data_IF_867437727991
#
_entry.id   IF_867437727991
#
_cell.length_a   1.000
_cell.length_b   1.000
_cell.length_c   1.000
_cell.angle_alpha   90.00
_cell.angle_beta   90.00
_cell.angle_gamma   90.00
#
_symmetry.space_group_name_H-M   'P 1'
#
loop_
_entity.id
_entity.type
_entity.pdbx_description
1 polymer ?
#
# COMPACT_ATOMS: atom_id res chain seq x y z
N UNK A 1 22.23 -6.70 2.79
CA UNK A 1 20.91 -6.43 3.46
C UNK A 1 19.92 -6.40 2.45
N UNK A 2 18.87 -6.36 3.34
CA UNK A 2 17.21 -6.27 2.53
C UNK A 2 16.55 -5.27 3.68
N UNK A 3 15.69 -4.40 2.89
CA UNK A 3 14.93 -3.39 3.61
C UNK A 3 13.37 -3.53 2.65
N UNK A 4 12.44 -3.48 3.78
CA UNK A 4 11.06 -3.20 3.14
C UNK A 4 10.30 -1.95 4.14
N UNK A 5 9.93 -0.81 3.49
CA UNK A 5 9.29 0.18 3.65
C UNK A 5 7.86 0.37 3.32
N UNK A 6 7.06 0.55 4.68
CA UNK A 6 5.63 1.32 3.79
C UNK A 6 5.08 2.08 5.68
N UNK A 7 3.84 2.96 4.70
CA UNK A 7 3.44 3.50 6.45
C UNK A 7 2.21 2.37 6.98
N UNK A 8 2.13 2.48 8.06
CA UNK A 8 0.42 1.81 8.49
C UNK A 8 -0.56 2.13 8.27
N UNK A 9 -0.63 3.80 7.38
CA UNK A 9 -1.98 4.24 6.86
C UNK A 9 -1.52 5.52 6.07
N UNK A 10 -2.27 6.19 5.04
CA UNK A 10 -2.02 7.12 4.23
C UNK A 10 -3.29 8.36 5.18
N UNK A 11 -2.59 9.55 4.25
CA UNK A 11 -3.43 10.68 5.30
C UNK A 11 -4.06 11.10 3.93
N UNK A 12 -5.50 11.98 3.98
CA UNK A 12 -6.27 12.63 3.43
C UNK A 12 -6.02 13.87 3.43
N UNK A 13 -5.89 14.79 2.32
CA UNK A 13 -5.93 16.28 1.86
C UNK A 13 -7.11 16.95 1.63
N UNK A 14 -7.52 17.90 2.41
CA UNK A 14 -8.52 18.94 1.77
C UNK A 14 -8.05 20.09 1.76
N UNK A 15 -9.52 21.05 1.30
CA UNK A 15 -9.13 22.55 1.32
C UNK A 15 -10.05 23.26 2.52
N UNK A 16 -10.16 22.25 3.54
CA UNK A 16 -10.91 22.48 5.03
C UNK A 16 -10.33 23.21 5.92
N UNK A 17 -10.67 23.30 7.13
CA UNK A 17 -9.94 24.55 7.82
C UNK A 17 -8.78 22.97 8.93
N UNK A 18 -8.78 21.32 8.45
CA UNK A 18 -8.20 20.56 9.16
C UNK A 18 -7.83 20.21 7.85
N UNK A 19 -6.52 20.28 7.00
CA UNK A 19 -6.36 20.06 5.75
C UNK A 19 -5.77 18.73 5.50
N UNK A 20 -5.02 18.02 6.64
CA UNK A 20 -4.62 16.20 6.15
C UNK A 20 -5.26 16.62 7.25
N UNK A 21 -6.07 15.10 7.24
CA UNK A 21 -6.27 14.08 8.62
C UNK A 21 -6.75 12.62 8.15
N UNK A 22 -7.27 11.67 8.67
CA UNK A 22 -7.15 10.64 8.53
C UNK A 22 -8.54 10.29 8.13
N UNK A 23 -8.87 10.18 7.19
CA UNK A 23 -10.24 9.68 6.62
C UNK A 23 -10.85 8.42 5.85
N UNK A 24 -11.71 7.19 6.59
CA UNK A 24 -11.81 6.30 6.16
C UNK A 24 -12.72 6.06 5.24
N UNK A 25 -13.10 7.14 4.39
CA UNK A 25 -14.15 6.94 3.51
C UNK A 25 -13.24 7.57 2.07
N UNK A 26 -11.82 7.61 2.24
CA UNK A 26 -11.24 8.51 0.84
C UNK A 26 -9.61 7.21 0.96
N UNK A 27 -9.81 6.98 -0.64
CA UNK A 27 -8.18 5.82 -1.17
C UNK A 27 -7.24 6.27 -0.41
N UNK A 28 -6.85 7.77 -0.35
CA UNK A 28 -5.57 8.52 0.59
C UNK A 28 -5.88 7.82 1.39
N UNK A 29 -6.57 7.38 2.38
CA UNK A 29 -6.06 7.21 3.83
C UNK A 29 -5.35 6.09 3.76
N UNK A 30 -5.80 5.24 2.94
CA UNK A 30 -5.55 3.39 2.84
C UNK A 30 -4.02 3.41 1.82
N UNK A 31 -4.07 4.28 0.72
CA UNK A 31 -2.91 4.27 0.04
C UNK A 31 -1.69 4.82 0.25
N UNK A 32 -0.63 3.71 0.49
CA UNK A 32 0.77 3.89 0.96
C UNK A 32 1.51 3.37 -0.18
N UNK A 33 3.06 4.21 -0.41
CA UNK A 33 3.76 3.48 -0.71
C UNK A 33 4.55 1.84 -0.18
N UNK A 34 5.06 1.13 -0.90
CA UNK A 34 5.71 0.32 -0.67
C UNK A 34 7.15 -0.03 -1.83
N UNK A 35 8.18 -0.17 -0.59
CA UNK A 35 9.66 0.20 -0.96
C UNK A 35 10.55 -0.92 -0.77
N UNK A 36 10.93 -1.35 -1.40
CA UNK A 36 11.84 -2.63 -1.30
C UNK A 36 13.25 -2.93 -1.84
N UNK A 37 14.27 -2.52 -1.28
CA UNK A 37 15.69 -2.39 -1.50
C UNK A 37 16.21 -3.28 -1.00
N UNK A 38 17.36 -3.96 -1.35
CA UNK A 38 18.32 -5.01 -0.90
C UNK A 38 19.88 -4.77 -1.57
N UNK A 39 20.79 -5.52 -1.26
CA UNK A 39 21.85 -5.31 -1.69
C UNK A 39 22.14 -6.35 -2.90
N UNK A 40 21.42 -7.00 -3.46
CA UNK A 40 21.25 -7.64 -4.75
C UNK A 40 20.73 -7.18 -5.76
N UNK A 41 19.58 -6.36 -5.38
CA UNK A 41 18.61 -5.39 -6.58
C UNK A 41 20.40 -4.38 -6.68
N UNK A 42 20.14 -4.55 -8.75
CA UNK A 42 20.73 -3.98 -9.14
C UNK A 42 19.73 -2.66 -10.29
N UNK A 43 18.83 -3.08 -10.20
CA UNK A 43 17.47 -2.07 -11.07
C UNK A 43 16.48 -1.81 -10.50
N UNK A 44 15.82 -0.36 -11.29
CA UNK A 44 14.96 0.18 -10.50
C UNK A 44 13.93 -0.53 -11.15
N UNK A 45 12.96 -0.74 -10.22
CA UNK A 45 11.26 -1.57 -10.75
C UNK A 45 10.34 -0.32 -10.59
N UNK A 46 8.88 -0.56 -11.22
CA UNK A 46 8.04 0.23 -10.72
C UNK A 46 6.76 -0.59 -10.96
N UNK A 47 6.23 -0.69 -10.01
CA UNK A 47 4.66 -1.69 -9.91
C UNK A 47 3.52 -0.45 -9.12
N UNK A 48 2.97 -0.26 -10.12
CA UNK A 48 1.55 0.22 -10.44
C UNK A 48 0.19 -0.57 -9.50
N UNK A 49 0.06 -1.06 -9.51
CA UNK A 49 -0.70 -2.43 -9.19
C UNK A 49 -1.01 -2.14 -7.40
N UNK A 50 -2.16 -2.00 -6.96
CA UNK A 50 -2.79 -1.97 -5.29
C UNK A 50 -1.92 -3.54 -5.43
N UNK A 51 -1.27 -3.38 -3.89
CA UNK A 51 -0.94 -5.49 -3.69
C UNK A 51 -1.80 -4.91 -1.47
N UNK A 52 -2.24 -5.68 -1.26
CA UNK A 52 -2.85 -5.75 -0.24
C UNK A 52 -2.02 -5.86 0.79
N UNK A 53 -1.83 -4.99 2.07
CA UNK A 53 -0.96 -5.26 3.45
C UNK A 53 -1.25 -6.49 3.83
N UNK A 54 -2.58 -7.24 3.32
CA UNK A 54 -2.61 -8.95 4.32
C UNK A 54 -0.84 -9.62 3.63
N UNK A 55 -0.64 -8.94 2.17
CA UNK A 55 0.76 -10.05 1.61
C UNK A 55 2.13 -9.45 2.36
N UNK A 56 2.23 -8.89 3.00
CA UNK A 56 3.06 -8.40 3.94
C UNK A 56 4.24 -9.69 4.50
N UNK A 57 3.60 -10.70 5.38
CA UNK A 57 4.10 -11.40 5.88
C UNK A 57 5.03 -12.66 4.42
N UNK A 58 3.89 -12.10 3.40
CA UNK A 58 4.52 -13.02 2.20
C UNK A 58 5.78 -12.36 1.00
N UNK A 59 5.37 -11.31 1.10
CA UNK A 59 6.58 -10.45 0.76
C UNK A 59 8.13 -10.50 1.72
N UNK A 60 7.61 -10.73 2.94
CA UNK A 60 8.97 -10.23 3.24
C UNK A 60 9.42 -12.06 3.85
N UNK A 61 8.80 -13.33 3.08
CA UNK A 61 9.19 -14.50 3.16
C UNK A 61 10.52 -14.24 1.51
N UNK A 62 9.06 -13.79 0.54
CA UNK A 62 10.06 -13.77 -0.88
C UNK A 62 10.84 -12.92 -0.67
N UNK A 63 11.72 -11.81 -0.25
CA UNK A 63 12.98 -10.79 0.16
C UNK A 63 13.46 -11.27 0.77
N UNK A 64 13.71 -12.31 2.06
CA UNK A 64 14.25 -12.78 3.08
C UNK A 64 14.84 -14.10 2.48
N UNK A 65 13.93 -15.03 2.06
CA UNK A 65 14.03 -16.45 1.71
C UNK A 65 13.43 -17.21 3.26
N UNK A 66 13.54 -16.88 4.25
CA UNK A 66 12.52 -17.27 5.54
C UNK A 66 11.22 -17.62 4.69
N UNK A 67 11.29 -19.02 5.49
CA UNK A 67 9.83 -19.42 5.21
C UNK A 67 9.11 -20.01 7.08
N UNK A 68 7.70 -19.87 6.67
CA UNK A 68 6.99 -20.34 7.18
C UNK A 68 5.75 -21.30 6.83
N UNK A 69 5.08 -22.38 7.84
CA UNK A 69 4.15 -23.31 7.68
C UNK A 69 3.36 -22.85 6.66
N UNK A 70 2.36 -21.64 7.08
CA UNK A 70 0.77 -21.43 7.10
C UNK A 70 1.10 -19.95 5.82
N UNK A 71 1.84 -19.27 5.44
CA UNK A 71 1.83 -18.26 4.94
C UNK A 71 2.75 -18.39 3.71
N UNK A 72 2.33 -18.45 2.12
CA UNK A 72 3.29 -18.82 0.92
C UNK A 72 4.01 -17.01 0.98
N UNK A 73 5.32 -17.53 0.43
CA UNK A 73 6.03 -16.40 -0.25
C UNK A 73 4.74 -15.28 -1.28
N UNK A 74 5.08 -14.53 -1.21
CA UNK A 74 4.24 -13.12 -2.45
C UNK A 74 5.33 -12.42 -2.99
N UNK A 75 5.62 -12.63 -4.53
CA UNK A 75 6.64 -11.75 -4.81
C UNK A 75 5.20 -10.75 -5.48
N UNK A 76 5.82 -9.05 -5.42
CA UNK A 76 5.41 -7.81 -4.91
C UNK A 76 4.90 -7.85 -6.61
N UNK A 77 6.30 -8.32 -7.71
CA UNK A 77 6.19 -8.05 -9.12
C UNK A 77 5.47 -8.67 -9.79
N UNK A 78 5.16 -9.98 -9.68
CA UNK A 78 4.83 -10.74 -10.47
C UNK A 78 3.38 -11.80 -9.98
N UNK A 79 2.87 -11.76 -8.65
CA UNK A 79 1.89 -12.37 -8.15
C UNK A 79 0.48 -10.94 -7.98
N UNK A 80 -0.07 -11.57 -8.29
CA UNK A 80 -1.28 -10.75 -8.04
C UNK A 80 -2.90 -11.43 -6.91
N UNK A 81 -3.63 -10.36 -6.40
CA UNK A 81 -4.70 -10.48 -5.43
C UNK A 81 -5.50 -11.20 -6.27
N UNK A 82 -5.82 -12.58 -6.48
CA UNK A 82 -7.55 -12.92 -6.60
C UNK A 82 -8.54 -12.40 -6.58
N UNK A 83 -8.47 -11.39 -5.47
CA UNK A 83 -9.49 -10.73 -4.65
C UNK A 83 -9.57 -9.49 -4.50
N UNK A 84 -10.75 -8.32 -4.42
CA UNK A 84 -10.33 -7.28 -4.67
C UNK A 84 -9.42 -6.79 -3.09
N UNK A 85 -8.98 -5.85 -3.59
CA UNK A 85 -8.09 -5.59 -2.22
C UNK A 85 -9.58 -4.67 -1.45
N UNK A 86 -9.62 -5.22 0.04
CA UNK A 86 -10.60 -4.76 1.30
C UNK A 86 -9.63 -3.95 2.18
N UNK A 87 -10.62 -2.66 2.86
CA UNK A 87 -10.18 -2.14 3.37
C UNK A 87 -11.19 -1.93 4.71
N UNK A 88 -10.99 -1.65 6.00
CA UNK A 88 -11.69 -1.63 6.85
C UNK A 88 -11.99 0.08 7.47
N UNK A 89 -13.28 0.61 6.57
CA UNK A 89 -13.41 2.17 6.81
C UNK A 89 -14.27 2.42 8.12
N UNK A 90 -13.76 1.96 9.28
CA UNK A 90 -14.37 2.43 9.96
C UNK A 90 -15.46 1.74 10.91
N UNK A 91 -16.66 1.27 9.96
CA UNK A 91 -17.74 0.30 10.47
C UNK A 91 -17.96 -1.30 10.28
N UNK A 92 -17.19 -1.02 8.51
CA UNK A 92 -17.31 -2.80 8.21
C UNK A 92 -15.71 -2.56 6.70
N UNK A 93 -15.74 -3.97 6.17
CA UNK A 93 -14.95 -4.01 5.20
C UNK A 93 -15.36 -3.81 3.80
N UNK A 94 -14.47 -3.00 3.55
CA UNK A 94 -15.24 -2.35 1.82
C UNK A 94 -13.98 -2.48 0.66
N UNK A 95 -14.52 -2.48 -0.11
CA UNK A 95 -13.41 -3.11 -2.02
C UNK A 95 -12.75 -1.75 -1.67
N UNK A 96 -11.52 -1.36 -1.31
CA UNK A 96 -10.31 -0.04 -1.99
C UNK A 96 -11.11 0.51 -2.67
N UNK A 97 -11.18 0.09 -3.95
CA UNK A 97 -11.65 0.87 -5.34
C UNK A 97 -13.20 1.75 -4.90
N UNK A 98 -14.03 1.22 -4.24
CA UNK A 98 -15.35 1.66 -3.81
C UNK A 98 -15.08 2.77 -2.89
N UNK A 99 -14.08 3.33 -2.17
CA UNK A 99 -13.69 4.67 -2.28
C UNK A 99 -13.86 5.71 -2.60
N UNK A 100 -13.67 6.71 -2.52
CA UNK A 100 -13.78 8.41 -2.96
C UNK A 100 -12.38 8.31 -3.26
N UNK A 101 -12.01 8.94 -4.44
CA UNK A 101 -10.66 8.71 -5.18
C UNK A 101 -9.81 10.55 -3.99
N UNK A 102 -8.75 10.31 -4.26
CA UNK A 102 -8.51 11.11 -3.36
C UNK A 102 -8.04 12.67 -4.22
N UNK A 103 -8.44 13.51 -3.53
CA UNK A 103 -8.44 15.20 -5.21
C UNK A 103 -6.77 15.31 -5.11
N UNK A 104 -6.53 15.60 -6.49
CA UNK A 104 -5.36 16.19 -6.74
C UNK A 104 -5.67 17.72 -6.07
N UNK A 105 -4.67 17.73 -5.42
CA UNK A 105 -4.18 18.89 -5.07
C UNK A 105 -2.75 18.78 -5.78
N UNK A 106 -2.91 19.99 -6.67
CA UNK A 106 -1.79 20.79 -7.25
C UNK A 106 -1.23 21.93 -6.30
N UNK A 107 0.03 21.87 -6.72
CA UNK A 107 0.64 23.22 -5.71
C UNK A 107 0.40 24.73 -6.54
N UNK A 108 0.09 25.89 -6.00
CA UNK A 108 -0.23 26.62 -6.40
C UNK A 108 1.61 27.37 -7.32
N UNK A 109 1.38 27.20 -8.61
CA UNK A 109 2.26 27.82 -9.30
C UNK A 109 2.49 29.18 -9.37
N UNK A 110 2.93 29.94 -8.57
CA UNK A 110 3.17 31.40 -8.45
C UNK A 110 4.45 31.49 -9.05
#
# INVERSE_FOLDING_TARGET
FAMLYFSDHGVSVSDSANPVHHDGHVQGGYSVPLIITASDISSHQSVSRKISARHFAGIFQWLTGIRTENIPPFNPLTDEDNEPVMVFNGEKNVPADSLKPQPLILPDRR
#
